data_IF_867357519453
#
_entry.id   IF_867357519453
#
_cell.length_a   1.000
_cell.length_b   1.000
_cell.length_c   1.000
_cell.angle_alpha   90.00
_cell.angle_beta   90.00
_cell.angle_gamma   90.00
#
_symmetry.space_group_name_H-M   'P 1'
#
loop_
_entity.id
_entity.type
_entity.pdbx_description
1 polymer ?
#
# COMPACT_ATOMS: atom_id res chain seq x y z
N UNK A 1 -19.35 -31.46 16.77
CA UNK A 1 -18.76 -31.63 14.77
C UNK A 1 -19.59 -30.48 13.93
N UNK A 2 -20.89 -30.45 13.86
CA UNK A 2 -21.81 -29.38 12.99
C UNK A 2 -21.23 -28.20 13.95
N UNK A 3 -21.48 -27.47 14.92
CA UNK A 3 -20.72 -26.25 15.08
C UNK A 3 -19.58 -26.48 15.00
N UNK A 4 -18.59 -27.12 15.56
CA UNK A 4 -17.04 -26.77 14.81
C UNK A 4 -16.81 -26.77 13.40
N UNK A 5 -17.71 -27.10 12.33
CA UNK A 5 -17.50 -27.53 11.45
C UNK A 5 -18.28 -25.87 10.31
N UNK A 6 -19.14 -25.53 10.80
CA UNK A 6 -20.03 -24.22 10.11
C UNK A 6 -19.74 -22.93 11.28
N UNK A 7 -19.80 -22.80 12.51
CA UNK A 7 -19.24 -21.68 12.96
C UNK A 7 -17.82 -20.93 12.77
N UNK A 8 -16.90 -22.10 11.94
CA UNK A 8 -15.77 -21.02 10.93
C UNK A 8 -16.11 -20.41 9.98
N UNK A 9 -17.76 -20.83 8.83
CA UNK A 9 -17.52 -19.99 7.87
C UNK A 9 -18.14 -19.11 8.09
N UNK A 10 -19.31 -19.43 8.94
CA UNK A 10 -20.48 -17.70 9.39
C UNK A 10 -19.75 -16.82 9.97
N UNK A 11 -18.87 -17.22 10.86
CA UNK A 11 -18.14 -16.22 11.17
C UNK A 11 -17.50 -15.42 10.32
N UNK A 12 -16.14 -16.20 9.14
CA UNK A 12 -15.98 -15.73 8.02
C UNK A 12 -16.82 -14.59 7.16
N UNK A 13 -17.84 -15.19 7.14
CA UNK A 13 -19.16 -15.02 6.15
C UNK A 13 -19.39 -13.02 6.61
N UNK A 14 -19.48 -13.29 7.83
CA UNK A 14 -20.38 -12.22 8.61
C UNK A 14 -19.28 -10.91 8.42
N UNK A 15 -17.82 -11.45 8.79
CA UNK A 15 -16.63 -10.29 8.72
C UNK A 15 -16.33 -9.91 7.77
N UNK A 16 -16.36 -10.61 6.78
CA UNK A 16 -16.54 -10.38 5.22
C UNK A 16 -17.42 -9.74 4.95
N UNK A 17 -18.53 -9.75 5.21
CA UNK A 17 -20.12 -8.86 5.25
C UNK A 17 -19.45 -7.51 5.79
N UNK A 18 -19.16 -7.22 7.42
CA UNK A 18 -18.72 -6.53 7.80
C UNK A 18 -17.90 -5.37 7.25
N UNK A 19 -16.66 -6.22 6.88
CA UNK A 19 -15.49 -5.63 6.12
C UNK A 19 -15.60 -4.65 4.73
N UNK A 20 -16.91 -5.09 4.45
CA UNK A 20 -17.45 -4.86 3.01
C UNK A 20 -18.17 -3.34 3.21
N UNK A 21 -19.22 -4.13 4.59
CA UNK A 21 -19.71 -2.63 4.61
C UNK A 21 -19.32 -1.82 4.91
N UNK A 22 -18.40 -2.00 5.73
CA UNK A 22 -17.18 -1.10 6.05
C UNK A 22 -16.87 0.23 5.23
N UNK A 23 -16.17 -0.62 4.66
CA UNK A 23 -15.74 0.11 3.41
C UNK A 23 -16.34 0.73 2.46
N UNK A 24 -17.60 0.19 2.15
CA UNK A 24 -19.07 0.64 1.48
C UNK A 24 -19.46 2.42 2.60
N UNK A 25 -19.71 2.31 3.64
CA UNK A 25 -20.13 3.03 4.56
C UNK A 25 -18.79 4.41 4.69
N UNK A 26 -18.00 3.60 4.93
CA UNK A 26 -16.78 4.92 4.94
C UNK A 26 -16.51 5.42 3.46
N UNK A 27 -17.07 5.22 2.05
CA UNK A 27 -16.66 5.80 0.71
C UNK A 27 -17.25 7.18 1.06
N UNK A 28 -16.17 7.76 0.84
CA UNK A 28 -16.58 9.54 0.53
C UNK A 28 -15.87 10.07 1.89
N UNK A 29 -15.69 9.00 3.11
CA UNK A 29 -14.40 9.88 3.88
C UNK A 29 -13.03 9.14 4.01
N UNK A 30 -11.86 9.59 3.67
CA UNK A 30 -10.72 8.92 3.64
C UNK A 30 -10.66 9.00 4.79
N UNK A 31 -10.47 10.16 5.75
CA UNK A 31 -10.07 10.11 7.24
C UNK A 31 -10.38 9.15 8.29
N UNK A 32 -12.07 9.25 7.91
CA UNK A 32 -12.57 7.36 9.03
C UNK A 32 -12.36 6.79 8.29
N UNK A 33 -11.95 5.67 7.02
CA UNK A 33 -11.41 4.66 6.31
C UNK A 33 -10.28 4.37 6.83
N UNK A 34 -8.93 5.37 6.86
CA UNK A 34 -7.37 5.03 7.42
C UNK A 34 -7.65 5.11 8.99
N UNK A 35 -8.43 5.58 9.57
CA UNK A 35 -8.28 5.43 11.06
C UNK A 35 -8.80 3.93 11.40
N UNK A 36 -10.32 3.49 10.59
CA UNK A 36 -10.91 1.98 10.83
C UNK A 36 -9.90 1.04 10.03
N UNK A 37 -8.84 1.73 9.13
CA UNK A 37 -8.10 0.68 8.65
C UNK A 37 -6.90 0.30 9.78
N UNK A 38 -6.10 0.87 10.44
CA UNK A 38 -5.14 1.41 11.48
C UNK A 38 -5.50 0.64 13.03
N UNK A 39 -6.63 0.66 13.34
CA UNK A 39 -7.13 0.08 14.36
C UNK A 39 -7.40 -1.42 14.38
N UNK A 40 -8.12 -1.70 12.79
CA UNK A 40 -8.46 -3.20 12.40
C UNK A 40 -6.58 -3.59 12.65
N UNK A 41 -5.40 -3.12 12.03
CA UNK A 41 -4.27 -3.72 11.92
C UNK A 41 -3.69 -3.77 13.11
N UNK A 42 -3.92 -2.61 14.20
CA UNK A 42 -3.27 -2.93 15.65
C UNK A 42 -4.38 -3.85 16.25
N UNK A 43 -5.15 -3.89 15.76
CA UNK A 43 -6.36 -4.89 16.77
C UNK A 43 -5.94 -6.73 15.99
N UNK A 44 -5.62 -6.74 15.13
CA UNK A 44 -4.80 -7.59 14.41
C UNK A 44 -3.46 -8.12 15.30
N UNK A 45 -2.64 -7.36 15.19
CA UNK A 45 -1.08 -6.98 16.24
C UNK A 45 -1.54 -8.23 17.06
N UNK A 46 -2.24 -7.53 17.61
CA UNK A 46 -3.01 -7.46 19.31
C UNK A 46 -2.93 -9.10 19.53
N UNK A 47 -3.98 -9.36 18.59
CA UNK A 47 -4.43 -10.97 18.64
C UNK A 47 -3.07 -11.65 18.20
N UNK A 48 -3.34 -11.87 17.03
CA UNK A 48 -1.12 -12.46 16.32
C UNK A 48 -0.09 -12.21 17.30
N UNK A 49 -0.15 -12.00 18.12
CA UNK A 49 1.14 -11.51 19.00
C UNK A 49 2.09 -12.81 19.29
N UNK A 50 1.23 -13.84 18.97
CA UNK A 50 2.17 -15.34 19.05
C UNK A 50 2.66 -15.88 17.70
N UNK A 51 2.07 -15.29 16.76
CA UNK A 51 2.10 -15.90 15.47
C UNK A 51 3.08 -14.95 14.72
N UNK A 52 4.10 -14.91 14.90
CA UNK A 52 5.32 -13.75 13.53
C UNK A 52 5.27 -13.97 12.56
N UNK A 53 4.89 -14.72 12.00
CA UNK A 53 4.33 -14.71 10.45
C UNK A 53 3.55 -13.50 10.01
N UNK A 54 2.26 -13.60 10.50
CA UNK A 54 0.83 -12.67 10.54
C UNK A 54 1.25 -11.13 11.10
N UNK A 55 2.27 -11.56 12.41
CA UNK A 55 2.60 -9.82 12.96
C UNK A 55 3.58 -9.31 11.81
N UNK A 56 5.10 -10.31 11.41
CA UNK A 56 5.75 -9.51 10.50
C UNK A 56 5.08 -9.04 9.63
N UNK A 57 4.01 -9.58 8.63
CA UNK A 57 2.92 -8.69 7.81
C UNK A 57 2.57 -7.59 8.61
N UNK A 58 1.77 -7.72 9.58
CA UNK A 58 1.44 -6.41 10.02
C UNK A 58 2.10 -5.67 10.14
N UNK A 59 3.01 -5.69 10.50
CA UNK A 59 4.66 -4.63 10.90
C UNK A 59 4.89 -3.69 9.36
N UNK A 60 5.17 -4.59 8.67
CA UNK A 60 5.26 -3.99 6.86
C UNK A 60 4.21 -3.35 6.87
N UNK A 61 2.79 -3.40 6.85
CA UNK A 61 1.54 -2.82 6.81
C UNK A 61 1.21 -1.60 7.49
N UNK A 62 1.71 -1.54 8.87
CA UNK A 62 1.55 -0.30 9.60
C UNK A 62 2.90 0.28 9.41
N UNK A 63 4.57 -0.09 8.98
CA UNK A 63 5.32 0.81 8.53
C UNK A 63 5.09 1.68 7.71
N UNK A 64 4.34 0.52 6.21
CA UNK A 64 3.96 1.43 5.24
C UNK A 64 3.12 2.14 5.42
N UNK A 65 1.87 2.53 5.72
CA UNK A 65 0.98 3.90 6.11
C UNK A 65 1.40 4.59 7.27
N UNK A 66 2.40 4.36 7.84
CA UNK A 66 2.98 5.67 8.80
C UNK A 66 4.25 6.49 7.74
N UNK A 67 4.48 5.78 6.60
CA UNK A 67 5.34 6.07 5.54
C UNK A 67 4.82 6.96 4.59
N UNK A 68 3.54 6.57 4.58
CA UNK A 68 2.19 7.32 3.25
C UNK A 68 1.81 8.64 4.20
N UNK A 69 0.79 8.45 5.42
CA UNK A 69 0.57 9.54 5.83
C UNK A 69 1.59 10.50 6.45
N UNK A 70 3.12 10.24 6.88
CA UNK A 70 3.86 10.84 6.91
C UNK A 70 4.61 12.00 5.56
N UNK A 71 4.78 10.97 4.56
CA UNK A 71 5.06 11.81 3.33
C UNK A 71 3.66 12.85 2.61
N UNK A 72 2.53 12.74 2.98
CA UNK A 72 1.64 13.52 2.90
C UNK A 72 1.99 14.78 4.02
N UNK A 73 1.74 14.34 5.00
CA UNK A 73 1.98 15.35 6.26
C UNK A 73 3.31 16.59 5.76
N UNK A 74 4.08 16.04 5.38
CA UNK A 74 5.62 16.49 4.82
C UNK A 74 5.17 17.06 3.56
N UNK A 75 4.62 16.90 2.43
CA UNK A 75 3.83 17.37 1.42
C UNK A 75 3.46 18.89 1.56
N UNK A 76 2.43 19.04 2.63
CA UNK A 76 1.89 19.75 2.48
C UNK A 76 2.58 21.38 3.59
N UNK A 77 3.42 21.22 3.92
CA UNK A 77 4.54 22.69 4.28
C UNK A 77 5.09 23.26 3.23
N UNK A 78 5.34 24.32 3.87
CA UNK A 78 5.57 25.07 3.07
C UNK A 78 6.83 25.12 2.29
N UNK A 79 7.98 24.32 2.21
CA UNK A 79 8.98 23.95 1.76
C UNK A 79 9.13 22.99 0.64
N UNK A 80 7.99 23.56 -0.30
CA UNK A 80 7.72 22.53 -1.70
C UNK A 80 9.29 21.97 -2.61
N UNK A 81 9.82 22.86 -2.80
CA UNK A 81 10.96 22.42 -3.50
C UNK A 81 11.94 22.01 -3.29
N UNK A 82 11.95 21.96 -1.53
CA UNK A 82 12.61 20.85 -1.05
C UNK A 82 12.44 19.52 -0.75
N UNK A 83 11.00 19.76 -0.87
CA UNK A 83 9.80 18.54 -0.51
C UNK A 83 10.32 17.78 -1.67
N UNK A 84 10.52 18.49 -2.74
CA UNK A 84 10.03 17.81 -4.19
C UNK A 84 11.17 17.17 -4.58
N UNK A 85 12.76 17.96 -4.03
CA UNK A 85 13.81 17.43 -4.11
C UNK A 85 13.89 16.27 -3.74
N UNK A 86 13.44 15.72 -2.43
CA UNK A 86 13.92 14.98 -1.17
C UNK A 86 12.76 13.63 -1.87
N UNK A 87 11.48 13.78 -2.37
CA UNK A 87 11.05 12.75 -2.57
C UNK A 87 11.79 11.74 -4.10
N UNK A 88 12.11 12.97 -4.66
CA UNK A 88 12.84 12.29 -5.91
C UNK A 88 14.22 11.56 -5.49
N UNK A 89 14.90 12.45 -4.85
CA UNK A 89 16.17 11.39 -4.66
C UNK A 89 15.86 10.23 -3.38
N UNK A 90 15.09 10.57 -2.44
CA UNK A 90 14.56 9.04 -2.07
C UNK A 90 14.32 7.79 -2.88
N UNK A 91 13.24 8.23 -3.74
CA UNK A 91 12.31 7.33 -5.16
C UNK A 91 13.88 6.49 -6.01
N UNK A 92 14.52 7.85 -6.13
CA UNK A 92 15.55 7.25 -6.99
C UNK A 92 16.56 6.21 -5.89
N UNK A 93 17.06 6.49 -4.75
CA UNK A 93 17.59 5.94 -3.98
C UNK A 93 16.71 3.89 -3.42
N UNK A 94 15.23 4.26 -3.27
CA UNK A 94 14.63 3.22 -3.35
C UNK A 94 14.60 2.20 -4.36
N UNK A 95 14.63 2.88 -6.03
CA UNK A 95 14.82 2.48 -7.26
C UNK A 95 16.27 1.75 -6.95
N UNK A 96 17.44 1.92 -6.74
CA UNK A 96 18.53 1.24 -6.74
C UNK A 96 18.80 0.37 -5.47
N UNK A 97 17.92 -0.09 -4.26
CA UNK A 97 17.86 -1.13 -3.53
C UNK A 97 17.11 -1.87 -3.97
N UNK A 98 16.13 -1.95 -5.08
CA UNK A 98 15.08 -2.77 -5.56
C UNK A 98 15.17 -2.99 -7.25
N UNK A 99 16.17 -2.80 -7.78
CA UNK A 99 16.78 -2.93 -9.34
C UNK A 99 16.20 -3.59 -9.72
N UNK A 100 16.66 -4.99 -8.96
CA UNK A 100 16.80 -5.95 -9.48
C UNK A 100 15.08 -7.04 -9.86
N UNK A 101 14.05 -6.43 -8.83
CA UNK A 101 12.45 -6.69 -8.94
C UNK A 101 11.81 -6.54 -10.88
N UNK A 102 11.40 -6.99 -11.20
CA UNK A 102 11.00 -6.65 -12.34
C UNK A 102 9.85 -5.55 -12.41
N UNK A 103 9.15 -5.15 -11.39
CA UNK A 103 8.24 -4.16 -11.07
C UNK A 103 9.18 -2.82 -11.11
N UNK A 104 10.34 -3.07 -10.50
CA UNK A 104 10.88 -1.74 -10.38
C UNK A 104 11.27 -0.95 -11.47
N UNK A 105 10.55 -1.28 -12.85
CA UNK A 105 10.88 -0.50 -14.31
C UNK A 105 9.76 0.28 -14.10
N UNK A 106 8.50 -0.01 -13.35
CA UNK A 106 7.47 1.23 -13.52
C UNK A 106 8.07 2.31 -12.64
N UNK A 107 8.83 2.15 -11.75
CA UNK A 107 9.30 3.35 -10.92
C UNK A 107 10.16 4.25 -11.80
N UNK A 108 11.63 3.83 -12.71
CA UNK A 108 12.31 4.32 -13.23
C UNK A 108 11.47 4.65 -14.37
N UNK A 109 10.30 3.97 -14.72
CA UNK A 109 9.60 5.13 -15.87
C UNK A 109 8.65 6.04 -15.27
N UNK A 110 7.89 6.21 -13.90
CA UNK A 110 7.52 6.90 -13.17
C UNK A 110 8.72 8.20 -12.86
N UNK A 111 9.96 7.79 -12.37
CA UNK A 111 10.87 8.91 -12.17
C UNK A 111 11.21 9.73 -13.57
N UNK A 112 11.51 9.06 -14.84
CA UNK A 112 11.75 9.18 -15.90
C UNK A 112 11.20 10.53 -16.70
N UNK A 113 9.44 10.25 -16.42
CA UNK A 113 8.41 10.90 -17.07
C UNK A 113 8.59 12.24 -16.16
N UNK A 114 8.07 11.77 -14.72
CA UNK A 114 7.96 13.06 -14.12
C UNK A 114 8.71 14.31 -14.22
N UNK A 115 10.75 13.92 -13.69
CA UNK A 115 11.75 14.53 -14.07
C UNK A 115 11.52 15.62 -15.23
N UNK A 116 11.15 14.81 -16.08
CA UNK A 116 11.26 15.64 -17.99
C UNK A 116 9.85 16.43 -17.52
N UNK A 117 8.98 15.81 -17.29
CA UNK A 117 7.96 17.02 -17.08
C UNK A 117 7.84 17.76 -16.03
N UNK A 118 8.47 18.05 -14.80
CA UNK A 118 8.90 19.41 -13.94
C UNK A 118 9.84 19.68 -14.84
N UNK A 119 10.90 19.66 -15.96
CA UNK A 119 12.26 20.38 -16.04
C UNK A 119 11.30 21.43 -17.83
N UNK A 120 10.06 20.41 -17.89
CA UNK A 120 9.60 21.06 -19.20
C UNK A 120 8.79 22.25 -18.55
N UNK A 121 7.89 22.09 -17.15
CA UNK A 121 7.04 23.16 -16.72
C UNK A 121 8.15 24.17 -15.99
N UNK A 122 9.29 24.11 -15.81
CA UNK A 122 9.88 25.01 -15.16
C UNK A 122 10.35 25.90 -16.53
N UNK A 123 10.55 25.31 -17.49
CA UNK A 123 10.94 26.08 -18.71
C UNK A 123 9.79 26.66 -19.19
N UNK A 124 9.01 26.63 -18.90
CA UNK A 124 7.90 27.36 -19.43
C UNK A 124 6.94 28.39 -18.60
N UNK A 125 7.52 28.19 -17.48
CA UNK A 125 7.01 29.27 -16.31
C UNK A 125 5.62 28.88 -15.84
N UNK A 126 5.36 27.49 -15.54
CA UNK A 126 4.32 26.85 -15.74
C UNK A 126 4.15 26.49 -13.79
N UNK A 127 2.89 26.38 -13.08
CA UNK A 127 2.94 25.70 -11.96
C UNK A 127 2.59 24.22 -12.23
N UNK A 128 3.80 23.67 -11.70
CA UNK A 128 4.25 21.90 -11.54
C UNK A 128 3.22 21.37 -10.72
N UNK A 129 2.63 20.24 -11.30
CA UNK A 129 1.50 19.70 -10.94
C UNK A 129 2.65 18.80 -9.57
N UNK A 130 1.83 18.46 -8.71
CA UNK A 130 2.03 17.44 -7.53
C UNK A 130 2.44 16.22 -7.76
N UNK A 131 3.42 15.79 -9.18
CA UNK A 131 3.98 14.60 -9.55
C UNK A 131 4.48 14.32 -8.65
N UNK A 132 5.41 14.76 -7.83
CA UNK A 132 6.10 14.17 -6.85
C UNK A 132 5.60 13.28 -5.86
N UNK A 133 4.45 13.79 -5.80
CA UNK A 133 3.81 13.09 -4.56
C UNK A 133 3.16 11.75 -4.91
N UNK A 134 3.13 11.51 -6.48
CA UNK A 134 2.75 10.05 -6.85
C UNK A 134 4.11 8.87 -7.17
N UNK A 135 4.90 9.72 -7.33
CA UNK A 135 6.12 9.07 -7.54
C UNK A 135 6.34 8.54 -5.94
N UNK A 136 6.76 9.23 -4.88
CA UNK A 136 6.68 8.76 -3.73
C UNK A 136 6.02 7.92 -2.93
N UNK A 137 4.73 7.94 -4.18
CA UNK A 137 3.67 6.73 -3.30
C UNK A 137 4.17 5.45 -4.35
N UNK A 138 4.24 5.90 -5.69
CA UNK A 138 5.01 4.70 -6.52
C UNK A 138 6.02 3.83 -5.55
N UNK A 139 7.17 4.72 -5.41
CA UNK A 139 8.25 4.48 -4.72
C UNK A 139 7.99 3.74 -3.37
N UNK A 140 6.76 4.32 -2.62
CA UNK A 140 6.36 3.26 -1.46
C UNK A 140 6.19 1.78 -1.59
N UNK A 141 5.00 1.92 -2.26
CA UNK A 141 4.59 0.31 -2.79
C UNK A 141 5.42 -0.52 -3.52
N UNK A 142 6.37 -0.27 -4.25
CA UNK A 142 7.31 -1.44 -4.43
C UNK A 142 8.48 -1.11 -3.25
N UNK A 143 8.61 -0.32 -2.51
CA UNK A 143 9.41 -0.90 -1.37
C UNK A 143 9.10 -1.23 -0.44
N UNK A 144 7.64 -1.42 -0.23
CA UNK A 144 6.66 -2.40 0.79
C UNK A 144 6.44 -3.86 0.23
N UNK A 145 6.49 -3.96 -0.88
CA UNK A 145 6.21 -5.28 -2.52
C UNK A 145 7.80 -5.88 -1.99
N UNK A 146 8.95 -5.20 -1.73
CA UNK A 146 10.27 -5.71 -1.40
C UNK A 146 10.14 -6.47 -0.50
N UNK A 147 10.12 -5.50 0.89
CA UNK A 147 9.75 -5.81 2.09
C UNK A 147 8.84 -7.25 2.15
N UNK A 148 7.77 -7.45 1.49
CA UNK A 148 7.16 -8.46 2.10
C UNK A 148 7.65 -10.11 1.14
N UNK A 149 8.19 -9.18 -0.05
CA UNK A 149 9.05 -10.55 -0.52
C UNK A 149 10.77 -11.24 0.75
N UNK A 150 11.11 -10.29 1.22
CA UNK A 150 12.21 -10.74 1.99
C UNK A 150 11.77 -10.65 3.23
N UNK A 151 10.59 -10.40 3.53
CA UNK A 151 10.04 -11.08 5.09
C UNK A 151 10.47 -11.51 5.88
N UNK A 152 10.91 -13.38 5.32
CA UNK A 152 11.50 -14.17 5.63
C UNK A 152 12.50 -14.06 6.29
N UNK A 153 13.68 -13.68 5.72
CA UNK A 153 14.94 -13.19 5.72
C UNK A 153 14.98 -11.81 7.07
N UNK A 154 14.24 -11.05 6.95
CA UNK A 154 14.06 -9.65 7.56
C UNK A 154 14.28 -10.13 9.36
N UNK A 155 12.38 -11.56 9.25
CA UNK A 155 11.99 -11.87 10.45
C UNK A 155 13.10 -12.88 11.09
N UNK A 156 13.49 -14.04 10.71
CA UNK A 156 14.23 -14.50 10.75
C UNK A 156 15.63 -13.84 11.66
N UNK A 157 16.28 -12.86 11.09
CA UNK A 157 17.53 -12.18 11.75
C UNK A 157 16.89 -11.35 13.06
N UNK A 158 16.30 -10.74 12.85
CA UNK A 158 15.63 -10.37 14.11
C UNK A 158 15.28 -11.34 15.69
N UNK A 159 14.58 -12.38 15.12
CA UNK A 159 13.94 -12.95 16.01
C UNK A 159 14.24 -14.54 15.73
N UNK A 160 15.60 -14.94 15.90
CA UNK A 160 16.12 -15.84 15.28
C UNK A 160 15.75 -17.37 16.02
N UNK A 161 15.03 -17.13 17.10
CA UNK A 161 14.26 -17.99 18.06
C UNK A 161 12.88 -18.59 17.84
N UNK A 162 12.46 -18.23 16.40
CA UNK A 162 10.83 -18.59 15.90
C UNK A 162 11.24 -18.84 15.27
N UNK A 163 10.25 -20.04 14.42
CA UNK A 163 10.13 -20.55 12.86
C UNK A 163 9.08 -19.42 11.92
N UNK A 164 10.24 -19.14 11.49
CA UNK A 164 9.27 -17.79 10.45
C UNK A 164 9.71 -18.09 8.88
N UNK A 165 8.17 -18.36 8.75
CA UNK A 165 8.09 -19.24 7.24
C UNK A 165 6.91 -18.25 6.32
N UNK A 166 7.39 -18.51 4.86
CA UNK A 166 6.42 -17.53 3.85
C UNK A 166 4.92 -18.12 4.15
N UNK A 167 4.08 -17.06 4.23
CA UNK A 167 2.59 -17.09 4.17
C UNK A 167 1.71 -16.64 2.68
N UNK A 168 0.84 -17.47 2.61
CA UNK A 168 0.32 -16.60 1.00
C UNK A 168 -0.13 -15.24 1.21
N UNK A 169 -0.44 -14.90 2.30
CA UNK A 169 -0.40 -13.49 2.94
C UNK A 169 0.96 -13.14 2.18
N UNK A 170 1.70 -13.09 1.82
CA UNK A 170 2.70 -12.14 1.37
C UNK A 170 3.24 -12.30 0.11
N UNK A 171 2.47 -13.92 -0.52
CA UNK A 171 2.26 -13.13 -2.08
C UNK A 171 1.20 -12.60 -2.40
N UNK A 172 -0.29 -12.45 -1.88
CA UNK A 172 -0.96 -11.55 -1.73
C UNK A 172 -0.68 -10.02 -2.06
N UNK A 173 0.20 -9.83 -1.16
CA UNK A 173 0.14 -8.55 -0.68
C UNK A 173 1.33 -8.04 -1.58
N UNK A 174 2.21 -8.90 -2.49
CA UNK A 174 3.28 -8.54 -2.92
C UNK A 174 2.63 -8.11 -4.30
N UNK A 175 1.51 -9.04 -5.00
CA UNK A 175 0.36 -8.58 -5.78
C UNK A 175 0.12 -7.69 -5.74
N UNK A 176 -0.73 -7.14 -4.52
CA UNK A 176 -1.42 -6.09 -4.73
C UNK A 176 -0.82 -4.82 -4.73
N UNK A 177 0.76 -4.80 -4.07
CA UNK A 177 1.66 -3.43 -4.14
C UNK A 177 1.93 -3.33 -5.25
N UNK A 178 2.49 -4.15 -6.26
CA UNK A 178 2.58 -3.89 -8.03
C UNK A 178 1.14 -3.78 -8.41
N UNK A 179 0.06 -3.60 -7.81
CA UNK A 179 -1.42 -3.07 -8.59
C UNK A 179 -1.23 -1.38 -7.79
N UNK A 180 -1.16 -0.93 -6.95
CA UNK A 180 -1.02 0.02 -6.73
C UNK A 180 -0.09 1.28 -7.03
N UNK A 181 0.96 0.50 -7.21
CA UNK A 181 2.21 0.94 -7.81
C UNK A 181 1.77 1.65 -9.41
N UNK A 182 0.93 0.66 -9.89
CA UNK A 182 0.54 0.68 -11.21
C UNK A 182 -0.34 1.87 -11.18
N UNK A 183 -1.00 2.01 -10.59
CA UNK A 183 -1.82 3.02 -10.91
C UNK A 183 -1.67 4.39 -10.47
N UNK A 184 -0.44 4.15 -9.40
CA UNK A 184 0.16 5.72 -9.52
C UNK A 184 0.94 5.93 -10.36
N UNK A 185 1.35 5.33 -11.31
CA UNK A 185 2.22 5.36 -12.64
C UNK A 185 0.88 5.98 -13.91
N UNK A 186 -0.05 4.98 -13.14
CA UNK A 186 -1.35 5.96 -14.69
C UNK A 186 -1.42 7.16 -13.98
N UNK A 187 -1.38 7.22 -12.76
CA UNK A 187 -2.26 9.08 -11.99
C UNK A 187 -0.73 9.73 -13.00
N UNK A 188 0.83 9.59 -13.06
CA UNK A 188 1.45 10.56 -13.46
C UNK A 188 1.73 10.62 -14.81
N UNK A 189 1.12 9.42 -15.09
CA UNK A 189 1.08 9.53 -17.39
C UNK A 189 -0.05 10.03 -17.01
N UNK A 190 -1.58 10.44 -16.33
CA UNK A 190 -2.47 11.20 -17.04
C UNK A 190 -2.47 12.88 -16.58
N UNK A 191 -1.31 13.10 -15.68
CA UNK A 191 -0.80 14.30 -15.15
C UNK A 191 0.12 14.92 -16.30
N UNK A 192 0.76 14.11 -16.59
CA UNK A 192 1.50 14.51 -17.56
C UNK A 192 1.17 14.64 -18.85
N UNK A 193 -0.21 13.90 -19.45
CA UNK A 193 -0.56 14.11 -20.51
C UNK A 193 -1.25 15.57 -20.40
N UNK A 194 -2.05 16.05 -19.35
CA UNK A 194 -2.80 17.10 -18.86
C UNK A 194 -2.01 18.18 -19.20
N UNK A 195 -1.29 18.18 -18.51
CA UNK A 195 0.28 19.51 -17.83
C UNK A 195 0.92 19.69 -19.42
N UNK A 196 1.49 18.58 -20.11
CA UNK A 196 2.78 19.00 -20.79
C UNK A 196 1.82 19.06 -22.65
N UNK A 197 0.91 18.43 -22.40
CA UNK A 197 0.08 17.75 -24.09
C UNK A 197 -0.97 19.07 -24.40
N UNK A 198 -1.72 19.31 -22.98
CA UNK A 198 -2.68 20.29 -23.16
C UNK A 198 -4.33 19.77 -22.84
N UNK A 199 -3.82 18.07 -22.94
CA UNK A 199 -5.01 17.33 -23.11
C UNK A 199 -6.27 18.11 -21.80
N UNK A 200 -6.42 18.45 -21.52
CA UNK A 200 -7.15 19.23 -19.91
C UNK A 200 -8.49 18.02 -19.95
N UNK A 201 -9.47 17.56 -20.75
CA UNK A 201 -10.65 16.89 -20.40
C UNK A 201 -10.01 15.37 -19.84
N UNK A 202 -8.36 15.16 -20.05
CA UNK A 202 -8.47 13.72 -19.59
C UNK A 202 -8.73 13.43 -18.36
N UNK A 203 -9.58 12.48 -17.53
CA UNK A 203 -9.87 12.49 -15.98
C UNK A 203 -10.43 11.40 -15.78
N UNK A 204 -9.69 10.47 -16.56
CA UNK A 204 -10.42 9.26 -16.35
C UNK A 204 -9.79 8.26 -15.13
N UNK A 205 -8.17 8.46 -14.91
CA UNK A 205 -7.31 7.43 -13.52
C UNK A 205 -7.54 8.50 -13.17
N UNK A 206 -7.97 9.46 -13.03
CA UNK A 206 -8.39 10.94 -11.58
C UNK A 206 -9.76 10.35 -10.89
N UNK A 207 -10.54 10.24 -11.73
CA UNK A 207 -12.12 9.84 -11.29
C UNK A 207 -12.30 8.82 -11.39
N UNK A 208 -11.46 7.39 -11.59
CA UNK A 208 -11.94 6.25 -11.03
C UNK A 208 -10.75 5.61 -9.86
N UNK A 209 -9.93 6.52 -9.71
CA UNK A 209 -8.85 6.27 -8.62
C UNK A 209 -9.08 5.80 -7.19
N UNK A 210 -10.25 6.95 -6.78
CA UNK A 210 -11.00 6.39 -4.91
C UNK A 210 -11.67 5.46 -4.80
N UNK A 211 -12.38 4.95 -6.09
CA UNK A 211 -12.95 3.81 -6.21
C UNK A 211 -12.21 2.32 -6.13
N UNK A 212 -11.17 2.49 -7.22
CA UNK A 212 -10.62 1.14 -7.07
C UNK A 212 -9.69 1.40 -6.02
N UNK A 213 -8.69 2.46 -5.41
CA UNK A 213 -8.28 2.56 -4.09
C UNK A 213 -8.70 1.84 -2.87
N UNK A 214 -10.20 2.41 -2.70
CA UNK A 214 -10.95 2.38 -1.51
C UNK A 214 -11.46 0.67 -2.03
N UNK A 215 -11.65 0.14 -3.09
CA UNK A 215 -11.59 -1.37 -2.98
C UNK A 215 -10.72 -2.31 -3.07
N UNK A 216 -9.53 -1.90 -3.14
CA UNK A 216 -7.91 -2.51 -2.94
C UNK A 216 -7.62 -2.75 -1.51
N UNK A 217 -8.00 -1.29 -0.83
CA UNK A 217 -7.31 -1.24 0.75
C UNK A 217 -8.64 -2.34 1.45
N UNK A 218 -9.98 -2.63 1.08
CA UNK A 218 -10.99 -3.24 1.77
C UNK A 218 -10.73 -4.40 1.46
N UNK A 219 -10.38 -4.60 0.19
CA UNK A 219 -9.77 -6.03 0.19
C UNK A 219 -8.44 -6.33 0.99
N UNK A 220 -7.58 -5.43 1.07
CA UNK A 220 -6.06 -5.74 2.16
C UNK A 220 -6.85 -5.95 3.17
N UNK A 221 -7.64 -5.33 4.09
CA UNK A 221 -8.22 -5.28 5.44
C UNK A 221 -8.80 -6.91 5.16
N UNK A 222 -9.72 -7.09 4.59
CA UNK A 222 -10.25 -8.39 4.50
C UNK A 222 -9.33 -9.46 4.45
N UNK A 223 -8.43 -9.79 3.30
CA UNK A 223 -7.09 -10.99 3.31
C UNK A 223 -6.63 -10.95 4.56
N UNK A 224 -5.82 -10.04 5.15
CA UNK A 224 -5.20 -9.67 6.21
C UNK A 224 -6.13 -10.68 7.21
N UNK A 225 -7.12 -10.15 7.44
CA UNK A 225 -8.31 -10.70 8.50
C UNK A 225 -8.38 -12.31 8.64
N UNK A 226 -9.08 -12.25 6.85
CA UNK A 226 -9.12 -13.93 6.93
C UNK A 226 -7.58 -15.19 6.90
N UNK A 227 -6.90 -14.27 6.24
CA UNK A 227 -5.47 -15.39 6.95
C UNK A 227 -5.21 -15.75 8.24
N UNK A 228 -5.34 -14.20 8.71
CA UNK A 228 -5.24 -13.99 10.40
C UNK A 228 -5.81 -14.86 10.92
N UNK A 229 -7.26 -15.11 10.86
CA UNK A 229 -8.39 -16.18 11.12
C UNK A 229 -8.01 -17.36 10.96
N UNK A 230 -7.63 -17.97 9.80
CA UNK A 230 -7.26 -19.02 9.51
C UNK A 230 -6.03 -19.74 10.14
N UNK A 231 -5.20 -18.79 10.76
CA UNK A 231 -4.22 -19.56 11.62
C UNK A 231 -4.86 -19.26 13.03
N UNK A 232 -5.46 -18.80 13.30
CA UNK A 232 -6.04 -19.13 14.86
C UNK A 232 -7.00 -20.12 15.23
N UNK A 233 -8.19 -20.29 14.03
CA UNK A 233 -9.38 -21.40 14.15
C UNK A 233 -8.95 -22.56 14.61
N UNK A 234 -7.38 -23.23 14.17
CA UNK A 234 -7.15 -24.71 14.76
C UNK A 234 -6.76 -24.43 16.43
N UNK A 235 -6.05 -23.62 16.68
CA UNK A 235 -5.63 -22.98 18.25
C UNK A 235 -6.74 -22.97 19.74
N UNK A 236 -7.97 -22.33 18.87
CA UNK A 236 -9.35 -22.24 19.91
C UNK A 236 -9.98 -23.18 19.50
N UNK A 237 -10.09 -24.84 18.69
CA UNK A 237 -10.74 -25.51 18.36
C UNK A 237 -10.03 -26.59 18.99
N UNK A 238 -8.87 -26.36 19.52
CA UNK A 238 -7.68 -27.09 20.76
C UNK A 238 -7.77 -27.15 21.95
N UNK A 239 -8.82 -25.91 22.08
CA UNK A 239 -8.98 -25.55 23.47
C UNK A 239 -10.38 -26.26 24.22
#
# INVERSE_FOLDING_TARGET
>A
MLLSHYLPKMITALLGGLFIFAGIYTFGNPLLFDRLFICILVFTAIICRKNINVLGVVIILVIQRLVEETAWSISELEYVDLIKAAFYFLSITVYWKIKYDNASRLLLCGLIISISAEFYLIFKHQEAPEIYWYVALLASYLFARHLFFMRVAYMSDIIPKQKVESINLDWQLYKLNAFFALLQLLMIAEYVIRAVFGFKNILFVWSSYPYLAQLCYTYLIWIVFYESYRLLIPKLLRA
#
